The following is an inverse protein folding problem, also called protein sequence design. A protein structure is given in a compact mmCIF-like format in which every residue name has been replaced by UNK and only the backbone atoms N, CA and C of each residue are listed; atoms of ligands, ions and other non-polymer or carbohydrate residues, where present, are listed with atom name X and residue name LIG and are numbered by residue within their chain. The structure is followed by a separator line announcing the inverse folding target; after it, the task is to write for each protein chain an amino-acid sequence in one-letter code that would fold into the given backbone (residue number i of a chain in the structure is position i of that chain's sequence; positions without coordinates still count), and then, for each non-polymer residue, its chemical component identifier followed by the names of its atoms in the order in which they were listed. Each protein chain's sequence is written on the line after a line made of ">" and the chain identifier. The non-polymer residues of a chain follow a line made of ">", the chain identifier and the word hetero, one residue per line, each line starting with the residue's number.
data_IF_943715746385
#
_entry.id   IF_943715746385
#
_cell.length_a   1.000
_cell.length_b   1.000
_cell.length_c   1.000
_cell.angle_alpha   90.00
_cell.angle_beta   90.00
_cell.angle_gamma   90.00
#
_symmetry.space_group_name_H-M   'P 1'
#
loop_
_entity.id
_entity.type
_entity.pdbx_description
1 polymer ?
#
# COMPACT_ATOMS: atom_id res chain seq x y z
N UNK A 1 -9.45 14.47 -8.09
CA UNK A 1 -9.42 15.98 -8.03
C UNK A 1 -8.66 16.91 -6.96
N UNK A 2 -8.45 15.67 -6.06
CA UNK A 2 -7.11 16.11 -4.62
C UNK A 2 -6.23 16.41 -5.17
N UNK A 3 -5.03 15.81 -5.83
CA UNK A 3 -3.62 15.50 -6.48
C UNK A 3 -3.81 16.77 -7.44
N UNK A 4 -4.40 17.38 -7.40
CA UNK A 4 -4.46 18.96 -8.22
C UNK A 4 -3.80 20.42 -6.87
N UNK A 5 -3.86 19.95 -6.00
CA UNK A 5 -3.67 21.10 -4.64
C UNK A 5 -2.40 20.74 -4.17
N UNK A 6 -2.05 19.47 -4.16
CA UNK A 6 -0.40 19.54 -3.79
C UNK A 6 0.74 19.42 -5.11
N UNK A 7 1.30 20.40 -4.99
CA UNK A 7 2.50 20.64 -5.87
C UNK A 7 3.34 19.55 -6.66
N UNK A 8 4.10 20.17 -7.34
CA UNK A 8 5.02 19.08 -7.99
C UNK A 8 6.26 18.29 -6.63
N UNK A 9 5.51 17.95 -5.80
CA UNK A 9 6.60 17.10 -4.53
C UNK A 9 6.59 15.87 -4.61
N UNK A 10 8.52 15.49 -4.76
CA UNK A 10 8.88 14.32 -5.62
C UNK A 10 8.58 13.37 -4.02
N UNK A 11 8.62 12.08 -4.03
CA UNK A 11 8.98 11.17 -3.16
C UNK A 11 10.34 10.29 -3.29
N UNK A 12 11.25 10.60 -2.38
CA UNK A 12 12.20 10.38 -2.62
C UNK A 12 12.30 8.88 -2.22
N UNK A 13 12.75 7.62 -2.74
CA UNK A 13 12.82 6.18 -2.27
C UNK A 13 13.98 5.72 -2.18
N UNK A 14 14.73 5.49 -1.39
CA UNK A 14 15.98 5.02 -0.87
C UNK A 14 16.39 3.67 -0.78
N UNK A 15 16.27 2.48 -1.57
CA UNK A 15 16.19 1.48 -1.26
C UNK A 15 18.33 0.82 -1.54
N UNK A 16 18.66 0.39 -0.76
CA UNK A 16 20.01 0.36 -0.79
C UNK A 16 20.64 1.29 -1.50
N UNK A 17 21.37 1.12 -2.58
CA UNK A 17 22.47 2.05 -3.04
C UNK A 17 21.54 2.70 -4.44
N UNK A 18 20.42 2.22 -4.48
CA UNK A 18 19.42 2.80 -5.84
C UNK A 18 18.40 3.68 -5.55
N UNK A 19 18.37 4.72 -5.89
CA UNK A 19 17.27 6.27 -5.46
C UNK A 19 15.98 6.19 -6.80
N UNK A 20 15.24 6.26 -5.84
CA UNK A 20 14.21 6.33 -7.04
C UNK A 20 13.48 7.70 -6.27
N UNK A 21 13.66 8.63 -7.47
CA UNK A 21 12.45 9.63 -7.84
C UNK A 21 11.00 9.48 -7.77
N UNK A 22 9.96 9.28 -7.42
CA UNK A 22 8.23 9.43 -8.06
C UNK A 22 7.76 10.56 -7.38
N UNK A 23 7.17 10.99 -8.43
CA UNK A 23 6.37 12.43 -8.18
C UNK A 23 5.04 11.68 -7.42
N UNK A 24 4.54 12.62 -6.64
CA UNK A 24 3.46 12.31 -5.61
C UNK A 24 2.13 11.76 -6.65
N UNK A 25 1.81 12.68 -7.73
CA UNK A 25 0.89 12.61 -8.54
C UNK A 25 0.50 11.09 -9.48
N UNK A 26 1.66 10.53 -9.98
CA UNK A 26 1.75 8.64 -10.24
C UNK A 26 1.54 7.98 -8.93
N UNK A 27 2.30 8.15 -7.92
CA UNK A 27 2.08 7.58 -6.26
C UNK A 27 0.13 7.40 -6.00
N UNK A 28 -0.26 8.13 -6.40
CA UNK A 28 -1.40 8.75 -5.69
C UNK A 28 -2.71 7.95 -7.19
N UNK A 29 -2.21 8.00 -8.20
CA UNK A 29 -2.99 6.92 -9.25
C UNK A 29 -2.59 5.81 -9.28
N UNK A 30 -1.24 5.46 -8.92
CA UNK A 30 -0.96 3.53 -8.91
C UNK A 30 -1.80 2.98 -7.57
N UNK A 31 -2.04 3.93 -6.71
CA UNK A 31 -2.49 3.21 -5.36
C UNK A 31 -3.91 3.13 -5.92
N UNK A 32 -4.54 4.27 -6.18
CA UNK A 32 -5.97 4.31 -6.91
C UNK A 32 -6.50 3.37 -7.93
N UNK A 33 -5.49 2.74 -8.86
CA UNK A 33 -5.47 2.23 -9.49
C UNK A 33 -5.94 0.31 -8.78
N UNK A 34 -4.79 0.40 -7.85
CA UNK A 34 -4.49 -0.80 -7.02
C UNK A 34 -5.89 -0.97 -5.93
N UNK A 35 -6.35 0.11 -5.64
CA UNK A 35 -7.49 -0.24 -4.94
C UNK A 35 -8.81 -0.64 -5.58
N UNK A 36 -9.10 0.40 -6.31
CA UNK A 36 -9.94 -0.26 -6.99
C UNK A 36 -9.79 -1.76 -7.87
N UNK A 37 -8.51 -2.31 -7.98
CA UNK A 37 -8.56 -3.59 -8.97
C UNK A 37 -8.58 -4.83 -7.47
N UNK A 38 -8.33 -4.41 -6.14
CA UNK A 38 -8.99 -5.35 -4.96
C UNK A 38 -10.09 -5.12 -4.65
N UNK A 39 -11.14 -3.92 -5.02
CA UNK A 39 -12.07 -3.76 -5.18
C UNK A 39 -12.74 -5.18 -5.81
N UNK A 40 -12.42 -4.72 -7.29
CA UNK A 40 -13.12 -6.03 -8.69
C UNK A 40 -12.41 -7.38 -7.93
N UNK A 41 -11.40 -7.78 -7.15
CA UNK A 41 -11.22 -8.78 -7.09
C UNK A 41 -11.76 -9.27 -5.78
N UNK A 42 -12.23 -8.66 -4.87
CA UNK A 42 -13.12 -9.06 -3.98
C UNK A 42 -14.64 -9.10 -3.90
N UNK A 43 -15.16 -8.39 -5.27
CA UNK A 43 -16.40 -8.70 -5.71
C UNK A 43 -16.70 -9.81 -6.80
N UNK A 44 -15.64 -10.04 -7.66
CA UNK A 44 -15.58 -11.66 -8.21
C UNK A 44 -15.39 -13.02 -7.05
N UNK A 45 -14.99 -12.74 -6.36
CA UNK A 45 -14.49 -14.08 -5.14
C UNK A 45 -15.77 -14.13 -4.52
N UNK A 46 -16.72 -13.04 -4.44
CA UNK A 46 -18.19 -13.12 -3.64
C UNK A 46 -19.27 -13.48 -4.56
N UNK A 47 -19.26 -13.06 -5.90
CA UNK A 47 -19.53 -13.80 -7.10
C UNK A 47 -19.53 -15.38 -7.01
N UNK A 48 -18.08 -15.28 -7.10
CA UNK A 48 -17.91 -16.95 -7.41
C UNK A 48 -18.01 -17.93 -6.30
N UNK A 49 -18.39 -17.18 -5.12
CA UNK A 49 -18.58 -17.79 -3.82
C UNK A 49 -17.65 -18.24 -3.05
N UNK A 50 -16.53 -17.60 -3.28
CA UNK A 50 -15.22 -18.25 -2.86
C UNK A 50 -14.98 -17.47 -1.39
N UNK A 51 -14.89 -18.29 -0.30
CA UNK A 51 -14.51 -17.73 0.71
C UNK A 51 -13.08 -17.69 0.98
N UNK A 52 -12.76 -15.71 1.36
CA UNK A 52 -11.34 -15.54 1.78
C UNK A 52 -11.22 -16.29 3.21
N UNK A 53 -12.45 -16.10 4.10
CA UNK A 53 -12.43 -16.16 5.34
C UNK A 53 -12.36 -14.60 5.86
N UNK A 54 -13.50 -14.66 6.95
CA UNK A 54 -13.81 -13.18 7.25
C UNK A 54 -12.64 -12.21 7.83
N UNK A 55 -11.53 -12.52 8.93
CA UNK A 55 -11.14 -12.32 9.27
C UNK A 55 -10.01 -12.22 8.25
N UNK A 56 -9.32 -12.18 7.60
CA UNK A 56 -8.29 -12.44 6.76
C UNK A 56 -8.70 -11.38 5.98
N UNK A 57 -10.13 -11.06 5.18
CA UNK A 57 -10.43 -9.89 4.76
C UNK A 57 -10.04 -8.53 5.09
N UNK A 58 -10.78 -8.73 6.44
CA UNK A 58 -10.45 -7.67 7.17
C UNK A 58 -9.13 -7.16 7.89
N UNK A 59 -8.16 -8.04 7.79
CA UNK A 59 -6.48 -7.84 8.35
C UNK A 59 -5.83 -7.56 7.04
N UNK A 60 -6.10 -7.94 6.07
CA UNK A 60 -6.06 -6.93 4.63
C UNK A 60 -5.94 -5.92 4.01
N UNK A 61 -7.95 -5.47 4.28
CA UNK A 61 -8.12 -4.09 4.15
C UNK A 61 -7.65 -3.19 5.59
N UNK A 62 -7.00 -3.73 6.33
CA UNK A 62 -6.65 -2.14 7.56
C UNK A 62 -5.46 -2.72 7.09
N UNK A 63 -4.58 -3.48 6.75
CA UNK A 63 -3.17 -3.10 6.69
C UNK A 63 -3.38 -2.86 5.10
N UNK A 64 -3.32 -3.00 4.31
CA UNK A 64 -3.27 -2.30 3.31
C UNK A 64 -4.19 -0.51 3.31
N UNK A 65 -5.12 -0.14 4.16
CA UNK A 65 -5.05 1.11 4.38
C UNK A 65 -4.19 1.78 5.64
N UNK A 66 -3.74 1.27 6.07
CA UNK A 66 -2.60 1.79 7.34
C UNK A 66 -1.56 1.78 6.53
N UNK A 67 -0.86 1.50 5.63
CA UNK A 67 -0.01 1.10 4.39
C UNK A 67 -0.20 2.42 3.83
N UNK A 68 -1.20 2.87 3.21
CA UNK A 68 -1.58 3.88 2.50
C UNK A 68 -1.68 4.97 2.64
N UNK A 69 -2.15 4.90 4.12
CA UNK A 69 -1.97 6.71 4.79
C UNK A 69 -0.70 6.91 5.24
N UNK A 70 0.58 5.68 5.70
CA UNK A 70 1.63 5.94 5.85
C UNK A 70 2.50 6.67 4.54
N UNK A 71 2.31 5.66 3.20
CA UNK A 71 2.77 6.43 2.63
C UNK A 71 2.35 7.82 1.54
N UNK A 72 0.90 8.28 2.26
CA UNK A 72 0.34 9.60 1.72
C UNK A 72 0.33 10.54 3.08
N UNK A 73 1.36 9.90 3.75
CA UNK A 73 1.03 10.96 5.54
C UNK A 73 1.78 11.84 5.12
N UNK A 74 1.85 13.62 5.33
CA UNK A 74 2.37 14.88 4.96
C UNK A 74 3.75 15.15 5.82
N UNK A 75 4.90 14.14 6.37
CA UNK A 75 5.64 14.22 6.96
C UNK A 75 6.50 15.37 6.91
N UNK A 76 6.40 16.22 5.72
CA UNK A 76 6.98 17.94 5.82
C UNK A 76 6.48 18.51 6.73
N UNK A 77 4.75 18.25 6.84
CA UNK A 77 4.36 19.32 8.07
C UNK A 77 4.40 18.97 9.62
N UNK A 78 5.10 17.98 10.49
CA UNK A 78 5.62 17.35 11.13
C UNK A 78 6.93 17.89 11.67
N UNK A 79 8.13 17.69 10.59
CA UNK A 79 9.67 17.58 10.89
C UNK A 79 9.85 19.17 10.06
N UNK A 80 9.14 19.78 9.12
CA UNK A 80 9.64 20.84 8.84
C UNK A 80 10.24 22.19 9.54
N UNK A 81 9.08 22.41 11.18
CA UNK A 81 9.31 23.15 12.06
C UNK A 81 10.57 23.21 12.59
N UNK A 82 11.26 22.27 12.39
CA UNK A 82 12.66 22.10 13.83
C UNK A 82 13.97 23.10 13.17
N UNK A 83 13.95 24.47 13.69
CA UNK A 83 14.58 25.30 13.34
C UNK A 83 16.30 24.59 13.70
N UNK A 84 16.66 23.99 14.19
CA UNK A 84 18.40 22.84 14.49
C UNK A 84 18.68 22.64 12.87
N UNK A 85 19.75 23.16 12.76
CA UNK A 85 20.65 22.90 11.14
C UNK A 85 21.32 21.83 11.40
N UNK A 86 21.28 20.89 12.22
CA UNK A 86 22.17 19.40 12.77
C UNK A 86 21.75 18.65 12.83
N UNK A 87 20.26 18.46 12.50
CA UNK A 87 19.32 17.13 12.38
C UNK A 87 18.79 16.62 11.10
N UNK A 88 19.22 15.74 10.13
CA UNK A 88 18.47 15.67 8.72
C UNK A 88 17.56 14.74 8.97
N UNK A 89 16.28 15.72 8.83
CA UNK A 89 15.00 14.98 9.10
C UNK A 89 14.56 14.15 8.25
N UNK A 90 15.29 14.21 6.41
CA UNK A 90 15.52 13.48 5.78
C UNK A 90 15.33 11.81 6.05
N UNK A 91 16.19 11.31 6.93
CA UNK A 91 16.57 10.24 7.07
C UNK A 91 15.44 9.62 7.65
N UNK A 92 14.57 10.42 8.68
CA UNK A 92 13.44 9.46 9.50
C UNK A 92 12.10 9.72 8.40
N UNK A 93 12.01 10.50 7.36
CA UNK A 93 10.73 10.61 6.22
C UNK A 93 11.21 9.50 5.49
N UNK A 94 12.72 9.36 5.14
CA UNK A 94 12.85 8.38 3.92
C UNK A 94 12.32 6.54 4.72
N UNK A 95 12.92 6.35 5.98
CA UNK A 95 12.90 5.66 6.65
C UNK A 95 11.05 5.24 6.91
N UNK A 96 10.31 5.76 7.29
CA UNK A 96 8.66 5.73 7.46
C UNK A 96 8.53 5.58 6.02
N UNK A 97 8.39 6.28 5.09
CA UNK A 97 8.20 5.81 3.69
C UNK A 97 8.58 4.43 3.65
N UNK A 98 9.54 4.06 3.61
CA UNK A 98 10.09 2.73 3.59
C UNK A 98 10.01 1.45 3.96
N UNK A 99 9.37 1.74 5.16
CA UNK A 99 8.61 1.26 6.22
C UNK A 99 7.25 0.44 5.27
N UNK A 100 6.65 2.08 5.54
CA UNK A 100 4.98 1.98 4.64
C UNK A 100 5.16 1.20 3.49
N UNK A 101 6.40 1.09 2.49
CA UNK A 101 6.09 0.15 1.19
C UNK A 101 6.32 -0.90 1.52
N UNK A 102 7.53 -1.43 2.46
CA UNK A 102 7.36 -3.11 3.09
C UNK A 102 6.38 -3.86 3.51
N UNK A 103 5.71 -2.92 4.05
CA UNK A 103 4.55 -3.46 4.99
C UNK A 103 3.17 -3.59 4.24
N UNK A 104 3.54 -2.36 2.94
CA UNK A 104 2.35 -2.39 2.34
C UNK A 104 2.53 -4.15 1.14
N UNK A 105 3.83 -4.05 0.68
CA UNK A 105 3.85 -5.58 -0.24
C UNK A 105 4.09 -6.53 0.57
N UNK A 106 4.29 -6.91 1.90
CA UNK A 106 3.54 -7.98 2.84
C UNK A 106 2.40 -8.38 2.72
N UNK A 107 1.57 -7.52 2.46
CA UNK A 107 -0.40 -7.52 2.88
C UNK A 107 -0.57 -8.24 1.30
N UNK A 108 0.36 -7.35 0.19
CA UNK A 108 -0.06 -8.08 -1.30
C UNK A 108 0.53 -9.56 -1.54
N UNK A 109 1.79 -10.21 -0.91
CA UNK A 109 2.16 -11.41 -0.80
C UNK A 109 0.85 -12.29 -0.43
N UNK A 110 0.64 -11.83 0.94
CA UNK A 110 -0.41 -12.95 1.71
C UNK A 110 -1.72 -12.70 1.12
N UNK A 111 -2.09 -11.60 0.49
CA UNK A 111 -3.44 -11.74 -0.16
C UNK A 111 -3.06 -12.35 -1.66
N UNK A 112 -2.17 -12.83 -1.99
CA UNK A 112 -1.97 -13.27 -3.74
C UNK A 112 -1.73 -15.27 -3.00
N UNK A 113 -1.38 -15.30 -1.90
CA UNK A 113 -1.26 -16.43 -1.14
C UNK A 113 -2.28 -17.01 -1.05
N UNK A 114 -3.15 -15.93 -0.41
CA UNK A 114 -5.06 -16.58 0.10
C UNK A 114 -5.68 -16.62 -1.12
N UNK A 115 -5.62 -15.72 -1.76
CA UNK A 115 -6.37 -16.30 -3.15
C UNK A 115 -6.37 -17.63 -3.97
N UNK A 116 -4.58 -18.06 -4.13
CA UNK A 116 -4.25 -19.40 -4.74
C UNK A 116 -4.99 -20.13 -3.54
N UNK A 117 -4.92 -20.10 -2.07
CA UNK A 117 -5.39 -21.39 -1.37
C UNK A 117 -6.77 -21.14 -1.11
N UNK A 118 -7.42 -20.07 -1.43
CA UNK A 118 -9.10 -20.24 -1.51
C UNK A 118 -9.32 -20.89 -3.24
N UNK A 119 -9.00 -20.82 -4.01
CA UNK A 119 -9.29 -21.50 -5.36
C UNK A 119 -8.56 -22.64 -5.10
N UNK A 120 -7.81 -23.35 -5.14
CA UNK A 120 -7.42 -24.65 -4.42
C UNK A 120 -8.50 -25.49 -3.72
N UNK A 121 -9.02 -24.74 -2.73
CA UNK A 121 -10.00 -25.59 -2.04
C UNK A 121 -11.30 -25.25 -2.36
N UNK A 122 -11.42 -24.32 -3.35
CA UNK A 122 -12.94 -24.59 -3.88
C UNK A 122 -13.21 -25.94 -4.92
N UNK A 123 -11.56 -25.60 -5.71
CA UNK A 123 -11.43 -26.58 -7.26
C UNK A 123 -11.74 -28.12 -5.98
N UNK A 124 -11.15 -28.56 -4.70
CA UNK A 124 -10.80 -29.64 -4.08
C UNK A 124 -12.73 -29.82 -4.14
N UNK A 125 -13.23 -28.73 -3.50
CA UNK A 125 -14.47 -29.27 -3.08
C UNK A 125 -15.71 -29.38 -4.32
N UNK A 126 -15.51 -29.43 -6.24
CA UNK A 126 -15.99 -29.66 -6.71
C UNK A 126 -15.94 -30.76 -7.09
N UNK A 127 -14.67 -30.82 -7.05
CA UNK A 127 -14.05 -32.61 -7.55
C UNK A 127 -14.63 -33.68 -6.23
N UNK A 128 -14.73 -33.43 -5.11
CA UNK A 128 -15.50 -34.27 -4.30
C UNK A 128 -16.74 -34.68 -4.38
#
# INVERSE_FOLDING_TARGET
>A
MLGFLVGRETVDINLHDTYYVITRNHLYWLISILLVLFFLIYLLFDKAKINFGHLFSKVHIFGTLISVLGLLFPYSLIFSKAKFPLYDYSLYINLSMTISILVFLMFQILFIIVIFVSIIKKMKSFLA
#
